data_IF_409519372827
#
_entry.id   IF_409519372827
#
_cell.length_a   1.000
_cell.length_b   1.000
_cell.length_c   1.000
_cell.angle_alpha   90.00
_cell.angle_beta   90.00
_cell.angle_gamma   90.00
#
_symmetry.space_group_name_H-M   'P 1'
#
loop_
_entity.id
_entity.type
_entity.pdbx_description
1 polymer ?
#
# COMPACT_ATOMS: atom_id res chain seq x y z
N UNK A 1 18.40 -4.75 27.45
CA UNK A 1 18.49 -3.38 27.28
C UNK A 1 19.95 -3.45 28.95
N UNK A 2 19.35 -4.42 29.75
CA UNK A 2 20.73 -4.28 31.32
C UNK A 2 22.04 -4.80 30.42
N UNK A 3 22.61 -5.28 29.72
CA UNK A 3 23.89 -5.79 28.92
C UNK A 3 24.48 -4.23 28.22
N UNK A 4 23.51 -3.57 27.32
CA UNK A 4 24.22 -2.14 26.80
C UNK A 4 24.19 -1.49 27.93
N UNK A 5 23.07 -1.21 29.06
CA UNK A 5 23.31 -0.04 29.79
C UNK A 5 24.53 -0.52 30.58
N UNK A 6 25.34 -1.45 31.21
CA UNK A 6 25.82 -1.80 31.83
C UNK A 6 27.42 -1.63 30.79
N UNK A 7 27.62 -1.75 29.56
CA UNK A 7 28.91 -1.95 28.60
C UNK A 7 29.00 -0.78 28.33
N UNK A 8 27.73 0.59 27.93
CA UNK A 8 28.16 1.79 28.07
C UNK A 8 28.83 2.30 29.18
N UNK A 9 27.99 2.32 30.63
CA UNK A 9 27.95 2.74 31.57
C UNK A 9 29.95 2.42 32.21
N UNK A 10 29.95 1.46 31.74
CA UNK A 10 31.53 1.04 32.13
C UNK A 10 32.40 1.23 31.22
N UNK A 11 32.53 2.00 30.30
CA UNK A 11 33.21 2.54 29.34
C UNK A 11 33.25 4.09 30.42
N UNK A 12 31.92 4.99 30.46
CA UNK A 12 32.02 6.27 31.39
C UNK A 12 32.89 6.17 32.41
N UNK A 13 32.61 4.69 33.36
CA UNK A 13 33.62 4.55 34.46
C UNK A 13 34.63 4.63 34.70
N UNK A 14 35.42 3.55 33.50
CA UNK A 14 36.94 3.78 33.30
C UNK A 14 37.42 4.68 32.29
N UNK A 15 36.60 5.81 31.75
CA UNK A 15 37.02 7.25 31.31
C UNK A 15 37.29 8.10 32.24
N UNK A 16 36.53 8.10 33.36
CA UNK A 16 36.53 8.98 34.00
C UNK A 16 37.68 8.39 35.22
N UNK A 17 37.73 7.25 35.80
CA UNK A 17 38.36 6.46 36.26
C UNK A 17 40.01 6.51 35.81
N UNK A 18 40.50 6.94 34.64
CA UNK A 18 41.59 7.04 33.89
C UNK A 18 42.19 8.42 33.98
N UNK A 19 41.41 9.49 34.21
CA UNK A 19 41.44 11.09 34.19
C UNK A 19 41.80 11.10 35.86
N UNK A 20 41.00 10.50 36.70
CA UNK A 20 41.54 10.76 38.48
C UNK A 20 42.78 10.06 38.53
N UNK A 21 43.09 8.77 37.77
CA UNK A 21 44.32 7.68 38.22
C UNK A 21 45.62 9.03 37.37
N UNK A 22 45.47 9.59 36.36
CA UNK A 22 46.47 10.62 35.74
C UNK A 22 46.39 11.36 36.81
N UNK A 23 45.95 12.33 37.36
CA UNK A 23 45.91 13.24 38.06
C UNK A 23 46.38 12.66 39.76
N UNK A 24 45.89 11.80 40.08
CA UNK A 24 46.47 11.15 41.27
C UNK A 24 48.04 10.87 41.10
N UNK A 25 48.76 10.33 39.96
CA UNK A 25 49.35 9.83 40.00
C UNK A 25 50.93 11.06 39.82
N UNK A 26 50.14 12.32 39.05
CA UNK A 26 50.72 13.55 38.68
C UNK A 26 51.02 14.55 40.12
N UNK A 27 50.20 14.22 41.31
CA UNK A 27 49.90 15.12 42.32
C UNK A 27 50.94 13.75 43.29
N UNK A 28 51.18 12.52 43.24
CA UNK A 28 52.05 11.74 44.41
C UNK A 28 53.49 11.82 43.67
N UNK A 29 53.81 12.41 42.19
CA UNK A 29 55.25 12.02 41.84
C UNK A 29 55.19 13.75 42.26
N UNK A 30 55.02 14.95 42.14
CA UNK A 30 54.93 16.15 42.74
C UNK A 30 54.87 16.02 44.30
N UNK A 31 53.63 15.66 44.94
CA UNK A 31 54.17 15.44 46.52
C UNK A 31 53.34 14.41 47.10
N UNK A 32 54.67 13.21 47.53
CA UNK A 32 54.24 12.06 47.86
C UNK A 32 53.42 11.59 48.63
N UNK A 33 51.76 11.18 48.57
CA UNK A 33 51.07 11.29 49.90
C UNK A 33 51.41 10.90 50.84
N UNK A 34 52.45 9.82 51.24
CA UNK A 34 52.71 9.13 52.33
C UNK A 34 53.96 10.38 53.15
N UNK A 35 54.20 11.13 52.64
CA UNK A 35 55.04 12.38 52.95
C UNK A 35 54.27 13.49 53.98
N UNK A 36 53.06 13.49 53.31
CA UNK A 36 51.76 14.42 53.58
C UNK A 36 50.79 13.66 54.77
N UNK A 37 50.85 12.68 54.46
CA UNK A 37 50.70 11.87 55.81
C UNK A 37 50.82 11.88 56.66
N UNK A 38 52.45 11.86 57.09
CA UNK A 38 53.62 11.56 58.03
C UNK A 38 53.51 13.21 58.50
N UNK A 39 53.82 14.12 57.86
CA UNK A 39 53.40 15.70 58.14
C UNK A 39 52.16 16.06 58.97
N UNK A 40 51.15 15.15 58.23
CA UNK A 40 49.61 15.43 59.48
C UNK A 40 49.66 14.58 60.73
N UNK A 41 50.24 13.41 60.73
CA UNK A 41 50.36 12.76 62.19
C UNK A 41 51.23 13.32 63.02
N UNK A 42 52.62 14.15 62.77
CA UNK A 42 53.42 14.94 63.19
C UNK A 42 53.02 16.23 63.49
N UNK A 43 52.03 16.60 63.08
CA UNK A 43 51.17 17.95 63.86
C UNK A 43 50.21 17.94 64.98
N UNK A 44 50.76 17.27 65.83
CA UNK A 44 50.09 17.29 67.33
C UNK A 44 49.29 18.21 67.85
N UNK A 45 48.04 18.63 68.31
CA UNK A 45 47.11 19.12 69.49
C UNK A 45 47.27 20.39 68.57
N UNK A 46 45.75 20.71 68.05
CA UNK A 46 45.48 22.27 68.15
C UNK A 46 43.82 22.32 67.59
N UNK A 47 43.34 22.12 68.45
CA UNK A 47 41.20 22.58 68.82
C UNK A 47 40.39 22.44 67.20
N UNK A 48 39.46 21.64 67.79
CA UNK A 48 38.03 21.93 67.33
C UNK A 48 37.86 22.10 65.36
N UNK A 49 37.79 21.68 65.09
CA UNK A 49 36.85 20.99 63.91
C UNK A 49 37.23 19.82 63.77
N UNK A 50 35.70 19.17 63.50
CA UNK A 50 35.75 18.10 62.80
C UNK A 50 35.45 18.69 61.52
N UNK A 51 36.16 18.90 61.25
CA UNK A 51 36.84 18.98 59.33
C UNK A 51 36.20 17.47 58.66
N UNK A 52 34.80 17.94 58.17
CA UNK A 52 34.38 16.69 57.14
C UNK A 52 35.89 17.67 56.13
N UNK A 53 36.50 16.62 55.49
CA UNK A 53 37.15 17.38 54.73
C UNK A 53 36.44 16.96 53.68
N UNK A 54 36.25 18.07 52.99
CA UNK A 54 35.56 18.81 51.88
C UNK A 54 35.56 17.84 51.09
N UNK A 55 34.96 17.02 50.06
CA UNK A 55 35.26 16.43 49.44
C UNK A 55 35.64 17.34 48.16
N UNK A 56 36.85 16.70 47.40
CA UNK A 56 37.09 17.50 45.80
C UNK A 56 36.21 17.55 45.28
N UNK A 57 36.25 18.62 44.01
CA UNK A 57 35.14 18.96 43.05
C UNK A 57 35.58 17.34 42.08
N UNK A 58 34.80 16.97 41.51
CA UNK A 58 34.79 15.94 40.04
C UNK A 58 36.15 17.20 39.08
N UNK A 59 35.55 18.39 38.92
CA UNK A 59 36.90 19.40 37.90
C UNK A 59 37.97 18.65 38.74
N UNK A 60 38.47 18.88 40.27
CA UNK A 60 39.09 19.45 40.80
C UNK A 60 39.89 17.94 41.18
N UNK A 61 39.18 16.60 40.96
CA UNK A 61 39.91 15.02 40.69
C UNK A 61 40.16 14.76 39.52
N UNK A 62 39.36 15.23 38.47
CA UNK A 62 39.72 14.71 37.27
C UNK A 62 40.76 15.63 36.32
N UNK A 63 40.87 17.14 36.86
CA UNK A 63 41.60 17.96 36.46
C UNK A 63 41.20 18.44 34.95
N UNK A 64 39.91 17.91 34.87
CA UNK A 64 38.88 18.19 33.88
C UNK A 64 38.34 19.38 33.78
N UNK A 65 38.32 20.70 33.07
CA UNK A 65 37.05 21.87 33.18
C UNK A 65 35.84 21.36 32.64
N UNK A 66 35.41 20.78 31.34
CA UNK A 66 34.86 20.63 30.72
C UNK A 66 33.99 18.63 31.44
N UNK A 67 34.42 18.09 32.61
CA UNK A 67 34.14 16.74 32.49
C UNK A 67 32.51 16.79 33.05
N UNK A 68 31.61 17.73 33.28
CA UNK A 68 30.01 17.43 32.97
C UNK A 68 30.04 17.75 31.69
N UNK A 69 30.25 18.23 31.00
CA UNK A 69 29.59 18.56 29.62
C UNK A 69 29.88 17.12 28.97
N UNK A 70 31.02 16.49 28.93
CA UNK A 70 31.35 15.22 28.58
C UNK A 70 30.42 14.07 28.98
N UNK A 71 30.36 14.18 30.18
CA UNK A 71 29.75 13.20 31.27
C UNK A 71 28.01 13.20 30.92
N UNK A 72 27.18 14.69 30.48
CA UNK A 72 25.70 14.93 29.90
C UNK A 72 26.10 14.39 28.54
N UNK A 73 26.94 14.56 27.83
CA UNK A 73 26.92 14.15 26.51
C UNK A 73 26.81 12.64 26.14
N UNK A 74 27.47 12.26 27.31
CA UNK A 74 27.71 10.30 27.14
C UNK A 74 26.25 9.92 27.72
N UNK A 75 25.16 10.63 28.58
CA UNK A 75 24.11 9.96 29.00
C UNK A 75 22.94 10.38 28.12
N UNK A 76 23.03 11.48 27.30
CA UNK A 76 22.42 11.78 26.32
C UNK A 76 22.41 11.04 25.33
N UNK A 77 23.72 10.47 24.49
CA UNK A 77 23.76 9.22 23.85
C UNK A 77 23.28 8.97 24.28
N UNK A 78 23.22 7.93 25.36
CA UNK A 78 23.35 6.28 26.08
C UNK A 78 21.61 6.35 25.76
N UNK A 79 21.17 7.44 26.70
CA UNK A 79 19.48 7.60 26.46
C UNK A 79 19.22 7.66 24.90
N UNK A 80 19.71 8.09 24.09
CA UNK A 80 19.35 8.46 22.05
C UNK A 80 20.00 6.60 21.82
N UNK A 81 20.63 6.05 22.14
CA UNK A 81 21.02 4.81 21.80
C UNK A 81 20.31 3.91 22.24
N UNK A 82 19.77 3.83 23.80
CA UNK A 82 18.51 3.05 24.54
C UNK A 82 17.20 3.12 23.70
N UNK A 83 16.89 3.99 23.39
CA UNK A 83 15.90 4.37 22.40
C UNK A 83 15.16 3.96 21.01
N UNK A 84 16.66 3.72 20.50
CA UNK A 84 16.51 2.90 19.48
C UNK A 84 17.01 1.51 19.59
N UNK A 85 17.81 0.80 20.32
CA UNK A 85 18.03 -0.08 20.61
C UNK A 85 17.05 -1.59 20.22
N UNK A 86 15.90 -0.84 20.65
CA UNK A 86 14.96 -2.01 19.92
C UNK A 86 13.89 -1.21 19.15
N UNK A 87 13.54 -1.83 17.71
CA UNK A 87 12.80 -1.33 16.47
C UNK A 87 12.09 -2.66 16.52
N UNK A 88 11.02 -2.21 16.57
CA UNK A 88 9.90 -3.28 16.41
C UNK A 88 9.62 -3.10 14.60
N UNK A 89 10.03 -4.19 14.17
CA UNK A 89 10.11 -4.28 12.63
C UNK A 89 8.54 -5.15 12.58
N UNK A 90 7.79 -4.37 11.48
CA UNK A 90 6.63 -5.28 11.21
C UNK A 90 6.26 -5.58 9.77
N UNK A 91 6.80 -6.59 9.72
CA UNK A 91 6.80 -7.53 8.17
C UNK A 91 5.71 -6.99 7.51
N UNK A 92 5.05 -6.03 7.11
CA UNK A 92 3.44 -5.64 6.18
C UNK A 92 3.58 -6.04 4.30
N UNK A 93 4.35 -6.96 3.88
CA UNK A 93 4.54 -7.48 2.70
C UNK A 93 3.67 -8.42 2.05
N UNK A 94 2.78 -8.70 2.59
CA UNK A 94 1.87 -9.60 2.35
C UNK A 94 0.62 -8.54 1.79
N UNK A 95 0.68 -7.05 1.81
CA UNK A 95 -0.52 -6.41 1.12
C UNK A 95 -0.45 -6.26 -0.41
N UNK A 96 -1.17 -6.30 -0.83
CA UNK A 96 -0.88 -6.11 -2.07
C UNK A 96 -0.82 -4.66 -2.45
N UNK A 97 0.10 -4.51 -3.75
CA UNK A 97 0.21 -2.86 -4.23
C UNK A 97 -0.69 -2.50 -4.57
N UNK A 98 -1.78 -3.05 -4.57
CA UNK A 98 -2.96 -2.40 -4.71
C UNK A 98 -3.87 -1.60 -4.06
N UNK A 99 -3.79 -2.00 -2.66
CA UNK A 99 -4.09 -2.07 -1.38
C UNK A 99 -3.64 -0.02 -1.22
N UNK A 100 -3.68 0.91 -1.33
CA UNK A 100 -3.00 2.67 -1.52
C UNK A 100 -3.01 2.56 0.68
N UNK A 101 -2.18 1.89 1.59
CA UNK A 101 -1.95 2.29 2.76
C UNK A 101 -1.64 3.49 2.97
N UNK A 102 -1.72 4.44 3.00
CA UNK A 102 -1.35 5.99 3.88
C UNK A 102 -0.70 5.57 4.76
N UNK A 103 0.65 5.33 4.52
CA UNK A 103 1.72 5.12 5.67
C UNK A 103 2.56 6.84 5.26
N UNK A 104 2.34 7.59 6.10
CA UNK A 104 3.24 8.93 6.14
C UNK A 104 4.48 8.52 6.48
N UNK A 105 5.25 7.31 7.12
CA UNK A 105 6.72 7.23 7.68
C UNK A 105 6.80 6.02 6.74
N UNK A 106 6.87 5.23 5.55
CA UNK A 106 7.41 4.67 4.75
C UNK A 106 9.49 4.57 4.30
N UNK A 107 9.99 3.43 4.98
CA UNK A 107 11.46 3.20 4.40
C UNK A 107 10.91 2.31 3.24
N UNK A 108 11.72 1.98 2.50
CA UNK A 108 11.69 1.00 1.59
C UNK A 108 13.00 0.57 1.68
N UNK A 109 13.02 -0.93 1.52
CA UNK A 109 14.30 -1.55 1.56
C UNK A 109 14.39 -2.01 0.03
N UNK A 110 15.79 -2.12 -0.05
CA UNK A 110 16.28 -2.73 -1.32
C UNK A 110 15.95 -4.62 -1.60
N UNK A 111 15.24 -5.05 -0.60
CA UNK A 111 14.88 -6.67 -0.90
C UNK A 111 13.15 -6.39 -0.96
N UNK A 112 12.30 -5.16 -1.40
CA UNK A 112 10.80 -5.14 -1.64
C UNK A 112 9.98 -5.15 -0.45
N UNK A 113 11.16 -5.00 0.46
CA UNK A 113 9.96 -4.73 1.85
C UNK A 113 9.45 -3.54 2.48
N UNK A 114 8.18 -3.13 2.79
CA UNK A 114 8.07 -1.80 3.61
C UNK A 114 8.38 -1.52 4.64
N UNK A 115 8.85 -1.46 5.35
CA UNK A 115 8.93 -0.85 6.81
C UNK A 115 8.43 -0.08 7.09
N UNK A 116 7.60 0.38 8.17
CA UNK A 116 6.52 0.77 8.67
C UNK A 116 7.17 1.13 10.74
N UNK A 117 7.07 2.26 10.83
CA UNK A 117 7.59 2.63 12.64
C UNK A 117 6.03 2.76 13.18
N UNK A 118 6.35 1.77 14.17
CA UNK A 118 5.50 1.68 14.60
C UNK A 118 4.65 2.54 16.19
N UNK A 119 5.98 3.53 16.14
CA UNK A 119 5.46 4.56 17.22
C UNK A 119 4.03 5.94 17.11
N UNK A 120 3.77 5.14 15.52
CA UNK A 120 2.54 6.29 15.85
C UNK A 120 1.58 5.10 15.49
N UNK A 121 0.02 5.58 15.79
CA UNK A 121 -1.32 4.26 15.20
C UNK A 121 -0.51 4.69 13.83
N UNK A 122 -1.17 3.00 13.46
CA UNK A 122 -1.18 2.99 12.03
C UNK A 122 -2.12 2.96 11.71
N UNK A 123 -3.14 3.88 11.12
CA UNK A 123 -4.19 4.47 10.35
C UNK A 123 -4.58 3.22 9.55
N UNK A 124 -5.58 1.75 9.47
CA UNK A 124 -5.38 1.09 8.19
C UNK A 124 -6.86 1.75 7.90
N UNK A 125 -6.98 3.06 7.21
CA UNK A 125 -7.79 3.55 6.20
C UNK A 125 -7.80 2.45 5.67
N UNK A 126 -8.63 2.02 4.83
CA UNK A 126 -9.09 1.00 3.96
C UNK A 126 -9.25 1.93 2.72
N UNK A 127 -8.34 2.31 2.51
CA UNK A 127 -8.85 4.15 0.76
C UNK A 127 -8.81 2.57 -0.06
N UNK A 128 -9.32 1.79 -0.45
CA UNK A 128 -9.47 1.71 -1.75
C UNK A 128 -9.29 3.00 -2.98
N UNK A 129 -8.43 3.35 -3.01
CA UNK A 129 -8.50 5.20 -3.33
C UNK A 129 -7.75 5.11 -4.77
N UNK A 130 -8.95 4.96 -5.95
CA UNK A 130 -8.82 5.11 -6.97
C UNK A 130 -8.56 6.75 -7.64
N UNK A 131 -6.90 7.22 -6.62
CA UNK A 131 -6.50 8.31 -6.93
C UNK A 131 -6.12 8.45 -8.24
N UNK A 132 -5.47 7.61 -8.92
CA UNK A 132 -4.93 8.03 -10.35
C UNK A 132 -6.79 8.40 -11.19
N UNK A 133 -7.60 7.31 -10.70
CA UNK A 133 -8.88 7.63 -11.69
C UNK A 133 -9.53 8.84 -10.85
N UNK A 134 -9.25 9.01 -9.84
CA UNK A 134 -10.14 10.76 -9.37
C UNK A 134 -9.70 11.45 -10.19
N UNK A 135 -8.27 11.70 -11.19
CA UNK A 135 -8.04 12.76 -11.56
C UNK A 135 -9.23 13.10 -12.77
N UNK A 136 -9.29 11.79 -13.18
CA UNK A 136 -10.13 11.97 -15.22
C UNK A 136 -11.73 11.70 -14.19
N UNK A 137 -12.61 11.04 -13.13
CA UNK A 137 -13.52 11.29 -12.78
C UNK A 137 -13.63 12.06 -11.98
N UNK A 138 -12.93 13.10 -11.50
CA UNK A 138 -12.92 14.08 -10.35
C UNK A 138 -14.50 14.94 -10.44
N UNK A 139 -15.12 14.90 -11.47
CA UNK A 139 -16.76 15.71 -11.93
C UNK A 139 -17.92 14.73 -11.05
N UNK A 140 -17.37 13.47 -10.63
CA UNK A 140 -18.24 12.33 -10.25
C UNK A 140 -18.32 12.24 -8.90
N UNK A 141 -17.38 12.99 -8.32
CA UNK A 141 -17.17 13.01 -6.68
C UNK A 141 -18.80 12.05 -5.53
N UNK A 142 -19.57 12.43 -6.30
CA UNK A 142 -20.62 11.94 -5.34
C UNK A 142 -21.33 10.67 -5.36
N UNK A 143 -21.13 10.06 -6.38
CA UNK A 143 -21.61 8.54 -7.13
C UNK A 143 -20.47 7.43 -6.75
N UNK A 144 -20.56 6.50 -5.52
CA UNK A 144 -20.37 5.12 -5.54
C UNK A 144 -20.49 4.30 -6.99
N UNK A 145 -19.57 3.21 -7.42
CA UNK A 145 -19.40 2.49 -8.72
C UNK A 145 -20.15 1.72 -8.33
N UNK A 146 -20.62 1.07 -6.80
CA UNK A 146 -21.94 0.37 -6.87
C UNK A 146 -23.66 0.57 -7.12
N UNK A 147 -23.44 2.19 -6.92
CA UNK A 147 -24.53 2.94 -7.22
C UNK A 147 -25.22 2.87 -8.53
N UNK A 148 -23.81 3.08 -9.50
CA UNK A 148 -23.66 3.41 -10.74
C UNK A 148 -23.75 2.01 -11.57
N UNK A 149 -23.24 1.12 -11.20
CA UNK A 149 -23.16 -0.39 -11.56
C UNK A 149 -24.62 -0.86 -11.13
N UNK A 150 -25.72 -0.51 -10.44
CA UNK A 150 -26.96 -0.73 -10.28
C UNK A 150 -27.77 -0.25 -11.41
N UNK A 151 -27.62 1.32 -11.50
CA UNK A 151 -28.30 2.01 -12.53
C UNK A 151 -28.30 1.45 -13.46
N UNK A 152 -26.74 0.97 -14.48
CA UNK A 152 -26.48 0.54 -15.69
C UNK A 152 -27.56 -1.05 -15.77
N UNK A 153 -27.10 -1.14 -14.85
CA UNK A 153 -28.24 -2.74 -14.48
C UNK A 153 -29.72 -2.31 -15.02
N UNK A 154 -30.35 -1.88 -14.32
CA UNK A 154 -32.30 -1.12 -14.21
C UNK A 154 -32.29 -0.93 -15.50
N UNK A 155 -31.29 0.36 -16.14
CA UNK A 155 -31.15 0.72 -17.34
C UNK A 155 -31.20 0.08 -18.58
N UNK A 156 -29.93 -1.03 -18.86
CA UNK A 156 -30.05 -2.07 -20.12
C UNK A 156 -30.79 -2.71 -19.69
N UNK A 157 -31.09 -3.81 -18.67
CA UNK A 157 -31.82 -4.69 -18.40
C UNK A 157 -30.97 -6.27 -18.02
N UNK A 158 -31.28 -7.21 -17.88
CA UNK A 158 -30.52 -8.30 -17.22
C UNK A 158 -29.46 -8.75 -18.95
N UNK A 159 -29.83 -9.01 -19.95
CA UNK A 159 -29.04 -9.96 -20.97
C UNK A 159 -28.04 -8.65 -21.49
N UNK A 160 -28.63 -7.23 -21.78
CA UNK A 160 -27.20 -6.42 -22.05
C UNK A 160 -26.26 -6.22 -21.51
N UNK A 161 -26.95 -6.07 -19.85
CA UNK A 161 -25.84 -5.70 -18.75
C UNK A 161 -24.87 -6.80 -18.95
N UNK A 162 -25.36 -8.00 -18.76
CA UNK A 162 -24.50 -9.15 -18.81
C UNK A 162 -23.42 -9.79 -19.76
N UNK A 163 -23.98 -8.80 -21.24
CA UNK A 163 -22.76 -8.64 -22.71
C UNK A 163 -21.53 -8.01 -22.06
N UNK A 164 -22.21 -6.50 -21.36
CA UNK A 164 -21.54 -5.49 -21.02
C UNK A 164 -20.01 -5.64 -20.23
N UNK A 165 -20.71 -6.23 -18.65
CA UNK A 165 -19.92 -7.22 -17.64
C UNK A 165 -19.23 -8.54 -18.39
N UNK A 166 -19.72 -9.23 -18.93
CA UNK A 166 -18.74 -10.10 -19.79
C UNK A 166 -17.62 -9.59 -20.59
N UNK A 167 -17.97 -8.51 -21.53
CA UNK A 167 -17.09 -7.97 -22.32
C UNK A 167 -15.77 -7.02 -21.41
N UNK A 168 -16.09 -6.06 -20.07
CA UNK A 168 -15.34 -5.98 -19.31
C UNK A 168 -14.29 -6.62 -18.50
N UNK A 169 -15.53 -7.93 -18.32
CA UNK A 169 -14.17 -8.85 -17.31
C UNK A 169 -13.26 -10.00 -18.09
N UNK A 170 -13.41 -9.90 -19.33
CA UNK A 170 -12.59 -10.35 -20.29
C UNK A 170 -11.68 -10.21 -21.29
N UNK A 171 -11.36 -8.94 -20.98
CA UNK A 171 -10.54 -7.88 -22.04
C UNK A 171 -11.00 -7.12 -23.09
N UNK A 172 -12.01 -7.48 -23.47
CA UNK A 172 -12.67 -7.16 -24.84
C UNK A 172 -12.80 -5.38 -24.40
N UNK A 173 -12.85 -4.47 -25.34
CA UNK A 173 -12.67 -2.94 -25.49
C UNK A 173 -13.79 -2.73 -25.19
N UNK A 174 -14.05 -1.60 -24.36
CA UNK A 174 -15.39 -1.26 -23.77
C UNK A 174 -15.56 0.10 -23.75
N UNK A 175 -15.91 0.52 -25.37
CA UNK A 175 -16.20 1.90 -26.06
C UNK A 175 -17.69 2.49 -24.87
N UNK A 176 -17.67 3.40 -24.25
CA UNK A 176 -18.68 4.41 -24.07
C UNK A 176 -18.83 5.13 -24.94
N UNK A 177 -20.00 5.72 -25.43
CA UNK A 177 -20.77 6.91 -26.58
C UNK A 177 -21.19 7.88 -25.59
N UNK A 178 -21.38 8.51 -25.71
CA UNK A 178 -22.80 9.36 -24.69
C UNK A 178 -22.76 10.76 -23.96
N UNK A 179 -22.79 11.99 -23.61
CA UNK A 179 -23.22 12.87 -22.78
C UNK A 179 -22.16 12.25 -21.69
N UNK A 180 -21.46 13.78 -21.66
CA UNK A 180 -20.22 13.71 -20.61
C UNK A 180 -20.22 12.93 -19.34
N UNK A 181 -21.32 13.60 -18.40
CA UNK A 181 -21.18 12.82 -17.18
C UNK A 181 -21.76 11.47 -17.12
N UNK A 182 -22.76 10.78 -17.80
CA UNK A 182 -23.42 9.76 -18.10
C UNK A 182 -22.28 8.88 -18.47
N UNK A 183 -22.03 9.19 -19.48
CA UNK A 183 -20.25 8.42 -20.03
C UNK A 183 -19.13 8.32 -18.92
N UNK A 184 -18.77 9.65 -17.95
CA UNK A 184 -18.02 8.82 -17.01
C UNK A 184 -18.23 8.21 -16.39
N UNK A 185 -19.26 8.43 -15.81
CA UNK A 185 -19.82 7.38 -14.41
C UNK A 185 -19.71 6.14 -14.94
N UNK A 186 -20.78 5.92 -16.46
CA UNK A 186 -20.57 4.54 -16.85
C UNK A 186 -19.10 4.08 -16.71
N UNK A 187 -18.03 4.77 -17.71
CA UNK A 187 -16.71 3.96 -17.40
C UNK A 187 -15.99 3.69 -16.08
N UNK A 188 -16.13 4.79 -15.17
CA UNK A 188 -15.76 4.72 -13.43
C UNK A 188 -16.71 3.49 -12.72
N UNK A 189 -17.73 3.14 -12.91
CA UNK A 189 -18.63 1.64 -12.78
C UNK A 189 -18.05 0.89 -13.60
N UNK A 190 -17.13 0.25 -14.19
CA UNK A 190 -17.19 -0.46 -15.22
C UNK A 190 -15.83 -0.69 -15.17
N UNK A 191 -15.10 0.17 -15.31
CA UNK A 191 -13.97 -0.19 -15.16
C UNK A 191 -13.19 -0.53 -13.66
N UNK A 192 -13.92 -0.19 -12.72
CA UNK A 192 -13.57 -0.46 -11.22
C UNK A 192 -13.60 -2.01 -10.50
N UNK A 193 -14.70 -2.86 -11.98
CA UNK A 193 -14.63 -4.39 -11.24
C UNK A 193 -13.12 -5.18 -12.02
N UNK A 194 -12.22 -4.53 -12.12
CA UNK A 194 -10.99 -4.78 -12.83
C UNK A 194 -9.77 -4.61 -12.29
N UNK A 195 -8.93 -5.43 -11.91
CA UNK A 195 -7.75 -4.61 -11.35
C UNK A 195 -7.06 -3.82 -11.86
N UNK A 196 -6.04 -3.31 -10.55
CA UNK A 196 -5.40 -1.61 -11.34
C UNK A 196 -4.75 -1.64 -12.68
N UNK A 197 -3.55 -3.00 -12.44
CA UNK A 197 -2.79 -3.44 -13.34
C UNK A 197 -3.14 -4.11 -15.05
N UNK A 198 -4.56 -4.24 -15.06
CA UNK A 198 -5.14 -4.65 -15.86
C UNK A 198 -5.94 -3.74 -16.64
N UNK A 199 -6.39 -2.08 -15.93
CA UNK A 199 -6.65 -1.24 -16.47
C UNK A 199 -6.08 -0.19 -17.36
N UNK A 200 -6.35 0.45 -18.58
CA UNK A 200 -5.77 1.60 -19.42
C UNK A 200 -6.96 2.10 -19.75
N UNK A 201 -7.61 3.15 -18.68
CA UNK A 201 -8.72 4.22 -19.21
C UNK A 201 -8.48 5.10 -19.56
N UNK A 202 -9.22 5.91 -21.23
CA UNK A 202 -9.21 6.78 -21.45
C UNK A 202 -10.98 7.57 -21.64
N UNK A 203 -10.90 8.42 -20.60
CA UNK A 203 -12.00 9.30 -20.52
C UNK A 203 -12.38 9.63 -21.27
N UNK A 204 -11.78 10.71 -22.12
CA UNK A 204 -12.45 11.68 -22.71
C UNK A 204 -11.54 11.96 -23.86
N UNK A 205 -11.81 11.43 -25.22
CA UNK A 205 -10.81 11.41 -26.29
C UNK A 205 -11.72 11.48 -28.00
N UNK A 206 -11.32 12.19 -28.77
CA UNK A 206 -11.67 13.16 -29.43
C UNK A 206 -11.91 12.06 -30.24
N UNK A 207 -11.43 10.74 -30.78
CA UNK A 207 -11.21 9.94 -31.74
C UNK A 207 -10.86 8.65 -31.30
N UNK A 208 -11.52 7.93 -31.98
CA UNK A 208 -11.42 6.08 -31.29
C UNK A 208 -10.32 5.57 -31.61
N UNK A 209 -9.76 5.07 -30.34
CA UNK A 209 -8.08 4.06 -30.23
C UNK A 209 -8.74 2.83 -30.23
N UNK A 210 -7.43 2.11 -30.90
CA UNK A 210 -7.38 0.84 -30.57
C UNK A 210 -7.19 -0.39 -29.66
N UNK A 211 -7.76 -1.75 -29.27
CA UNK A 211 -7.54 -2.07 -27.97
C UNK A 211 -6.56 -2.13 -27.32
N UNK A 212 -5.38 -2.28 -28.03
CA UNK A 212 -4.01 -2.02 -27.62
C UNK A 212 -3.94 -1.09 -26.71
N UNK A 213 -4.00 0.04 -27.16
CA UNK A 213 -3.96 1.41 -26.10
C UNK A 213 -4.57 1.28 -25.21
N UNK A 214 -6.02 1.33 -25.14
CA UNK A 214 -7.18 0.76 -23.76
C UNK A 214 -8.24 0.28 -24.16
N UNK A 215 -8.25 -0.41 -23.12
CA UNK A 215 -9.15 -1.32 -22.35
C UNK A 215 -10.94 -0.47 -22.71
N UNK A 216 -10.71 0.38 -21.65
CA UNK A 216 -11.88 1.52 -21.50
C UNK A 216 -11.71 3.02 -22.18
N UNK A 217 -12.78 3.33 -23.07
CA UNK A 217 -12.31 4.81 -23.83
C UNK A 217 -14.04 5.46 -24.24
N UNK A 218 -14.05 6.57 -23.51
CA UNK A 218 -15.04 7.48 -23.60
C UNK A 218 -15.09 8.19 -24.76
N UNK A 219 -16.17 8.52 -25.79
CA UNK A 219 -16.21 9.47 -26.91
C UNK A 219 -17.34 10.10 -26.70
N UNK A 220 -17.41 11.09 -27.22
CA UNK A 220 -18.60 12.06 -27.90
C UNK A 220 -19.89 11.60 -28.68
N UNK A 221 -20.77 11.92 -28.81
CA UNK A 221 -21.93 11.38 -29.75
C UNK A 221 -21.66 12.06 -31.28
N UNK A 222 -20.32 12.95 -31.39
CA UNK A 222 -19.95 12.92 -33.13
C UNK A 222 -18.90 12.23 -33.28
N UNK A 223 -18.03 11.89 -32.63
CA UNK A 223 -16.97 10.27 -32.89
C UNK A 223 -17.60 9.33 -33.54
N UNK A 224 -16.92 9.34 -35.15
CA UNK A 224 -16.61 8.42 -35.81
C UNK A 224 -15.92 6.90 -34.61
N UNK A 225 -16.84 6.16 -34.68
CA UNK A 225 -16.61 5.03 -33.85
C UNK A 225 -16.80 3.10 -35.13
N UNK A 226 -16.05 2.49 -34.60
CA UNK A 226 -16.07 1.36 -35.67
C UNK A 226 -17.64 0.82 -35.07
N UNK A 227 -17.74 0.15 -36.42
CA UNK A 227 -19.10 -0.72 -36.66
C UNK A 227 -18.83 -1.65 -35.21
N UNK A 228 -20.22 -2.59 -35.06
CA UNK A 228 -20.26 -3.19 -34.07
C UNK A 228 -19.35 -4.48 -34.11
N UNK A 229 -17.89 -5.08 -33.41
CA UNK A 229 -18.19 -6.24 -33.52
C UNK A 229 -17.66 -6.82 -32.18
N UNK A 230 -16.60 -8.03 -32.52
CA UNK A 230 -16.63 -9.29 -31.48
C UNK A 230 -15.28 -8.32 -30.52
N UNK A 231 -14.26 -7.65 -30.91
CA UNK A 231 -13.63 -6.96 -29.89
C UNK A 231 -13.56 -6.01 -29.58
N UNK A 232 -14.85 -4.78 -29.94
CA UNK A 232 -15.44 -3.84 -29.04
C UNK A 232 -16.41 -4.17 -28.42
N UNK A 233 -17.01 -3.69 -27.25
CA UNK A 233 -18.21 -4.10 -26.39
C UNK A 233 -18.82 -2.19 -26.62
N UNK A 234 -19.80 -1.69 -27.30
CA UNK A 234 -20.14 -0.39 -27.28
C UNK A 234 -21.38 -0.44 -26.39
N UNK A 235 -21.34 0.60 -25.81
CA UNK A 235 -22.41 1.34 -24.54
C UNK A 235 -22.69 2.95 -25.23
N UNK A 236 -23.93 2.57 -26.16
CA UNK A 236 -24.64 3.93 -26.67
C UNK A 236 -25.78 4.59 -25.79
N UNK A 237 -25.08 5.87 -25.47
CA UNK A 237 -26.27 6.81 -24.11
C UNK A 237 -26.13 7.31 -24.85
N UNK A 238 -27.96 7.15 -24.89
CA UNK A 238 -29.37 8.46 -25.84
C UNK A 238 -29.65 9.46 -24.52
N UNK A 239 -29.52 10.54 -25.01
CA UNK A 239 -29.91 11.87 -24.08
C UNK A 239 -31.28 11.82 -24.40
N UNK A 240 -32.22 11.87 -23.52
CA UNK A 240 -33.83 11.55 -23.42
C UNK A 240 -34.16 12.44 -24.48
N UNK A 241 -33.91 13.95 -24.66
CA UNK A 241 -34.23 14.48 -26.15
C UNK A 241 -34.22 14.28 -27.55
N UNK A 242 -33.07 13.07 -27.36
CA UNK A 242 -33.17 12.58 -28.74
C UNK A 242 -33.59 11.00 -28.88
N UNK A 243 -34.28 10.58 -27.61
CA UNK A 243 -35.33 9.43 -27.62
C UNK A 243 -36.00 9.05 -29.05
N UNK A 244 -36.21 8.37 -29.47
CA UNK A 244 -37.29 8.27 -30.81
C UNK A 244 -38.23 6.88 -29.69
N UNK A 245 -39.39 7.94 -29.48
CA UNK A 245 -40.36 7.19 -28.71
C UNK A 245 -40.24 6.34 -27.66
N UNK A 246 -40.47 4.98 -26.73
CA UNK A 246 -40.47 4.29 -26.25
C UNK A 246 -38.71 3.82 -25.75
N UNK A 247 -38.06 4.04 -26.88
CA UNK A 247 -36.41 3.65 -27.27
C UNK A 247 -35.71 3.52 -25.54
N UNK A 248 -34.78 2.90 -25.21
CA UNK A 248 -34.08 2.54 -24.44
C UNK A 248 -32.88 3.60 -24.31
N UNK A 249 -32.77 4.34 -22.98
CA UNK A 249 -31.41 5.43 -22.89
C UNK A 249 -30.22 4.41 -23.45
N UNK A 250 -30.18 3.52 -22.77
CA UNK A 250 -28.75 2.84 -22.86
C UNK A 250 -28.72 1.30 -23.90
N UNK A 251 -27.98 1.09 -24.91
CA UNK A 251 -27.93 0.69 -25.68
C UNK A 251 -26.56 0.19 -26.10
N UNK A 252 -26.26 -1.51 -25.61
CA UNK A 252 -25.34 -2.18 -26.31
C UNK A 252 -25.35 -3.07 -27.44
N UNK A 253 -23.95 -2.52 -28.04
CA UNK A 253 -23.72 -3.08 -29.65
C UNK A 253 -22.53 -3.54 -29.48
N UNK A 254 -22.50 -5.39 -29.09
CA UNK A 254 -21.67 -6.23 -29.37
C UNK A 254 -22.06 -7.54 -30.17
N UNK A 255 -21.35 -7.66 -31.11
CA UNK A 255 -21.13 -8.90 -31.81
C UNK A 255 -20.83 -10.26 -31.66
N UNK A 256 -20.24 -10.31 -30.42
CA UNK A 256 -19.58 -11.16 -29.62
C UNK A 256 -20.81 -12.34 -29.09
N UNK A 257 -20.44 -13.77 -28.52
CA UNK A 257 -21.23 -14.46 -28.69
C UNK A 257 -21.31 -14.99 -27.05
N UNK A 258 -22.47 -14.94 -26.08
CA UNK A 258 -21.67 -15.05 -24.87
C UNK A 258 -21.47 -16.43 -25.07
N UNK A 259 -20.66 -17.04 -23.86
CA UNK A 259 -20.60 -18.88 -23.76
C UNK A 259 -21.58 -19.26 -23.22
N UNK A 260 -22.03 -20.76 -22.90
CA UNK A 260 -23.09 -21.04 -22.75
C UNK A 260 -22.46 -21.51 -21.14
N UNK A 261 -21.72 -21.19 -21.07
CA UNK A 261 -21.44 -21.22 -19.34
C UNK A 261 -20.30 -19.68 -19.17
N UNK A 262 -21.03 -18.86 -18.47
CA UNK A 262 -20.24 -17.91 -17.99
C UNK A 262 -18.83 -18.20 -16.91
N UNK A 263 -18.34 -16.89 -16.51
CA UNK A 263 -17.04 -17.00 -15.86
C UNK A 263 -17.80 -16.61 -14.76
N UNK A 264 -17.35 -17.72 -13.63
CA UNK A 264 -17.71 -17.24 -11.88
C UNK A 264 -17.82 -15.95 -11.33
N UNK A 265 -16.83 -15.09 -11.36
CA UNK A 265 -16.74 -14.34 -10.90
C UNK A 265 -17.73 -12.88 -11.62
N UNK A 266 -18.28 -13.35 -12.66
CA UNK A 266 -19.28 -12.35 -13.27
C UNK A 266 -20.66 -13.13 -12.84
N UNK A 267 -20.62 -14.27 -12.93
CA UNK A 267 -22.14 -15.02 -11.84
C UNK A 267 -21.96 -14.28 -10.60
N UNK A 268 -20.89 -13.86 -10.15
CA UNK A 268 -21.03 -13.69 -8.21
C UNK A 268 -21.47 -12.39 -8.50
N UNK A 269 -20.90 -11.24 -8.83
CA UNK A 269 -20.89 -9.94 -9.57
C UNK A 269 -22.35 -9.63 -9.76
N UNK A 270 -23.03 -10.64 -10.77
CA UNK A 270 -24.71 -10.54 -11.29
C UNK A 270 -24.95 -10.45 -10.02
N UNK A 271 -25.13 -11.88 -9.73
CA UNK A 271 -25.97 -12.32 -8.26
C UNK A 271 -25.71 -10.96 -7.22
N UNK A 272 -24.81 -10.88 -6.48
CA UNK A 272 -24.58 -10.01 -5.55
C UNK A 272 -25.19 -8.33 -6.30
N UNK A 273 -25.27 -7.74 -7.41
CA UNK A 273 -26.23 -6.84 -7.68
C UNK A 273 -27.91 -6.66 -7.56
N UNK A 274 -28.13 -8.12 -7.79
CA UNK A 274 -29.44 -8.57 -7.60
C UNK A 274 -29.81 -8.52 -6.29
N UNK A 275 -28.91 -8.98 -5.41
CA UNK A 275 -29.65 -9.05 -3.89
C UNK A 275 -29.67 -7.18 -3.42
N UNK A 276 -30.99 -7.30 -3.10
CA UNK A 276 -31.50 -5.81 -2.71
C UNK A 276 -31.13 -5.99 -1.19
N UNK A 277 -30.69 -6.68 -0.62
CA UNK A 277 -30.72 -6.95 0.95
C UNK A 277 -28.60 -5.99 0.97
N UNK A 278 -27.97 -6.12 -0.13
CA UNK A 278 -27.36 -5.70 0.23
C UNK A 278 -26.83 -3.87 0.10
N UNK A 279 -26.45 -3.62 1.04
CA UNK A 279 -26.24 -2.10 0.76
C UNK A 279 -24.47 -1.81 0.51
N UNK A 280 -24.89 -0.48 -0.24
CA UNK A 280 -23.80 0.09 -1.52
C UNK A 280 -22.45 -0.30 -0.64
N UNK A 281 -21.95 0.17 0.74
CA UNK A 281 -20.70 -0.15 1.40
C UNK A 281 -20.33 -1.37 1.18
N UNK A 282 -21.30 -2.26 1.52
CA UNK A 282 -21.21 -3.68 2.09
C UNK A 282 -20.74 -4.40 0.38
N UNK A 283 -21.52 -4.21 -0.72
CA UNK A 283 -21.03 -4.34 -2.13
C UNK A 283 -19.86 -4.00 -2.69
N UNK A 284 -19.59 -2.59 -2.19
CA UNK A 284 -18.14 -2.22 -2.13
C UNK A 284 -16.93 -3.15 -1.86
N UNK A 285 -17.64 -3.55 -0.44
CA UNK A 285 -16.17 -4.67 -0.20
C UNK A 285 -15.99 -6.00 -0.65
N UNK A 286 -17.34 -6.18 -0.85
CA UNK A 286 -17.29 -7.78 -1.13
C UNK A 286 -16.88 -7.91 -2.79
N UNK A 287 -17.08 -6.27 -3.92
CA UNK A 287 -16.15 -6.68 -4.92
C UNK A 287 -15.28 -6.64 -4.68
N UNK A 288 -14.35 -5.64 -3.64
CA UNK A 288 -12.89 -5.73 -3.43
C UNK A 288 -12.93 -6.94 -3.38
N UNK A 289 -12.74 -7.77 -2.53
CA UNK A 289 -12.70 -8.89 -1.99
C UNK A 289 -12.88 -10.40 -3.21
N UNK A 290 -13.86 -10.16 -3.98
CA UNK A 290 -13.72 -10.68 -5.71
C UNK A 290 -12.48 -10.84 -5.91
N UNK A 291 -12.67 -9.06 -6.20
CA UNK A 291 -11.49 -8.78 -7.77
C UNK A 291 -10.08 -9.19 -6.99
N UNK A 292 -9.66 -9.38 -5.68
CA UNK A 292 -8.47 -9.50 -4.94
C UNK A 292 -8.60 -11.29 -4.95
N UNK A 293 -9.16 -11.75 -4.50
CA UNK A 293 -9.81 -13.47 -5.15
C UNK A 293 -9.23 -13.95 -6.47
N UNK A 294 -10.04 -13.00 -7.57
CA UNK A 294 -9.24 -13.56 -8.58
C UNK A 294 -8.28 -13.47 -9.38
N UNK A 295 -7.62 -12.20 -8.96
CA UNK A 295 -6.14 -11.26 -8.89
C UNK A 295 -5.29 -12.69 -8.70
N UNK A 296 -5.30 -13.16 -7.60
CA UNK A 296 -4.37 -13.68 -7.29
C UNK A 296 -4.69 -15.18 -7.65
N UNK A 297 -5.53 -15.77 -7.90
CA UNK A 297 -5.76 -16.69 -9.14
C UNK A 297 -5.06 -16.32 -10.27
N UNK A 298 -5.49 -15.23 -11.38
CA UNK A 298 -4.61 -15.02 -11.98
C UNK A 298 -3.07 -15.14 -12.18
N UNK A 299 -2.33 -14.12 -10.75
CA UNK A 299 -0.89 -14.55 -10.19
C UNK A 299 -0.73 -15.80 -10.29
N UNK A 300 -1.21 -16.60 -9.55
CA UNK A 300 -0.73 -18.42 -9.44
C UNK A 300 -0.59 -18.77 -10.91
N UNK A 301 -2.04 -18.56 -11.69
CA UNK A 301 -2.21 -19.16 -12.55
C UNK A 301 -0.33 -18.70 -13.95
N UNK A 302 -0.56 -17.39 -13.68
CA UNK A 302 0.53 -16.53 -14.59
C UNK A 302 1.65 -17.41 -14.36
N UNK A 303 2.26 -17.40 -12.99
CA UNK A 303 3.23 -17.56 -12.79
C UNK A 303 3.89 -19.23 -12.94
N UNK A 304 2.88 -20.19 -13.28
CA UNK A 304 2.87 -21.36 -13.42
C UNK A 304 3.20 -21.32 -14.88
N UNK A 305 2.52 -20.53 -16.02
CA UNK A 305 2.52 -20.56 -17.16
C UNK A 305 4.20 -20.26 -17.50
N UNK A 306 4.81 -19.58 -16.73
CA UNK A 306 6.18 -18.89 -16.88
C UNK A 306 6.94 -19.98 -17.00
N UNK A 307 7.00 -20.91 -15.78
CA UNK A 307 7.67 -22.13 -15.58
C UNK A 307 7.93 -23.86 -16.54
N UNK A 308 7.17 -23.55 -17.11
CA UNK A 308 6.94 -24.61 -18.44
C UNK A 308 6.07 -25.73 -17.96
N UNK A 309 5.17 -25.76 -16.95
CA UNK A 309 4.49 -26.54 -16.62
C UNK A 309 2.94 -26.54 -16.98
N UNK A 310 3.11 -26.44 -18.60
CA UNK A 310 1.63 -26.15 -19.18
C UNK A 310 1.15 -27.46 -18.77
N UNK A 311 1.63 -28.95 -18.50
CA UNK A 311 0.19 -29.94 -18.46
C UNK A 311 -0.53 -29.74 -17.00
N UNK A 312 -0.06 -29.34 -16.51
CA UNK A 312 -1.28 -29.37 -15.28
C UNK A 312 -1.65 -27.79 -14.78
N UNK A 313 -2.00 -27.18 -15.42
CA UNK A 313 -2.56 -25.88 -15.66
C UNK A 313 -4.02 -26.27 -15.11
N UNK A 314 -4.52 -27.03 -15.87
CA UNK A 314 -6.11 -26.91 -15.79
C UNK A 314 -6.50 -27.58 -14.32
N UNK A 315 -5.47 -28.55 -13.70
CA UNK A 315 -5.43 -29.05 -12.48
C UNK A 315 -5.61 -28.27 -11.54
N UNK A 316 -4.32 -27.32 -11.54
CA UNK A 316 -4.69 -26.18 -10.82
C UNK A 316 -5.32 -25.57 -10.55
N UNK A 317 -6.08 -24.79 -12.01
CA UNK A 317 -6.99 -24.44 -11.91
C UNK A 317 -8.47 -24.54 -10.99
N UNK A 318 -8.20 -25.76 -11.24
CA UNK A 318 -9.55 -26.48 -10.85
C UNK A 318 -9.52 -26.10 -9.13
N UNK A 319 -8.24 -26.83 -8.80
CA UNK A 319 -8.15 -27.27 -7.20
C UNK A 319 -8.34 -24.83 -6.37
N UNK A 320 -8.20 -24.25 -7.22
CA UNK A 320 -8.59 -22.86 -7.10
C UNK A 320 -10.03 -22.32 -7.47
N UNK A 321 -10.80 -23.38 -7.64
CA UNK A 321 -12.18 -23.25 -7.56
C UNK A 321 -12.36 -22.47 -9.05
N UNK A 322 -11.52 -22.67 -10.37
CA UNK A 322 -11.67 -21.99 -11.32
C UNK A 322 -11.69 -22.68 -12.38
N UNK A 323 -13.07 -23.09 -13.11
CA UNK A 323 -13.28 -24.05 -14.27
C UNK A 323 -12.47 -23.22 -15.65
N UNK A 324 -12.73 -24.17 -16.72
CA UNK A 324 -12.83 -24.07 -18.23
C UNK A 324 -13.45 -22.63 -18.27
N UNK A 325 -14.37 -22.66 -18.29
CA UNK A 325 -14.97 -21.21 -18.50
C UNK A 325 -14.63 -19.96 -18.41
N UNK A 326 -13.70 -19.46 -16.99
CA UNK A 326 -13.40 -19.06 -16.10
C UNK A 326 -11.77 -18.57 -16.95
N UNK A 327 -11.38 -19.32 -18.36
CA UNK A 327 -9.70 -19.80 -18.82
C UNK A 327 -9.36 -18.01 -19.24
N UNK A 328 -10.70 -17.16 -20.26
CA UNK A 328 -10.87 -16.33 -20.78
C UNK A 328 -10.43 -15.07 -19.75
N UNK A 329 -11.08 -15.00 -18.66
CA UNK A 329 -11.19 -13.79 -17.82
C UNK A 329 -9.50 -13.86 -17.15
N UNK A 330 -8.85 -14.86 -17.13
CA UNK A 330 -8.06 -15.20 -16.36
C UNK A 330 -7.15 -15.00 -17.06
N UNK A 331 -6.66 -15.19 -18.44
CA UNK A 331 -6.02 -14.88 -19.35
C UNK A 331 -5.95 -13.23 -19.85
N UNK A 332 -7.23 -12.79 -19.61
CA UNK A 332 -6.94 -11.31 -19.57
C UNK A 332 -6.49 -10.39 -18.58
N UNK A 333 -6.43 -11.14 -17.14
CA UNK A 333 -6.52 -10.53 -16.31
C UNK A 333 -4.47 -10.91 -15.46
N UNK A 334 -3.97 -11.70 -16.29
CA UNK A 334 -2.84 -12.37 -16.38
C UNK A 334 -1.79 -11.41 -17.19
N UNK A 335 -2.47 -10.76 -18.55
CA UNK A 335 -1.99 -9.50 -19.27
C UNK A 335 -1.15 -8.27 -18.64
N UNK A 336 -2.41 -7.80 -17.17
CA UNK A 336 -1.77 -6.71 -16.25
C UNK A 336 -0.22 -7.05 -15.70
N UNK A 337 -0.18 -8.65 -15.33
CA UNK A 337 1.19 -8.84 -14.73
C UNK A 337 2.34 -8.51 -15.05
N UNK A 338 3.61 -8.59 -14.76
CA UNK A 338 5.09 -8.64 -15.33
C UNK A 338 5.17 -9.54 -15.77
N UNK A 339 6.43 -9.69 -16.81
CA UNK A 339 6.22 -10.53 -17.61
C UNK A 339 7.66 -12.02 -16.97
N UNK A 340 6.76 -13.34 -16.28
CA UNK A 340 7.82 -13.70 -15.38
C UNK A 340 9.02 -13.83 -15.99
N UNK A 341 10.06 -13.38 -14.80
CA UNK A 341 11.66 -13.86 -15.41
C UNK A 341 11.32 -15.55 -15.81
N UNK A 342 12.39 -15.94 -16.70
CA UNK A 342 12.28 -17.52 -16.87
C UNK A 342 13.52 -17.84 -16.43
#
# INVERSE_FOLDING_TARGET
MWPFLIDNLKEIIKELQDFAEKKYNAEEAECPQRAMRLTTANNGMSCHSTSIKQSRTLIDITNEKHVFVRIHMWLVWILSAGARHFIEIFPMSLLDDELNYNFEHQIETEEGFTLVNAKLPVNFNFNWDDSELLSEFSEITEKSATVILRNLKRMLGRDQFRQLLYSCLTGVQVLVRGPKIQRLESLYGLSSLVPRACRRVKAQELEYMDPDTCNFIGVDTTVAVPLPCANVCRLDIILDEHKVGNAKSHIVKWTGMLPAKLPTLLIKIEKSLDNEKLGNSVLKAHFATLQEEWANIAKVVHAMRGRGHRGDLSGLMLSLGAGPQDKKLLDAWSMGLPSNPA
#
